data_IF_882554981612
#
_entry.id   IF_882554981612
#
_cell.length_a   1.000
_cell.length_b   1.000
_cell.length_c   1.000
_cell.angle_alpha   90.00
_cell.angle_beta   90.00
_cell.angle_gamma   90.00
#
_symmetry.space_group_name_H-M   'P 1'
#
loop_
_entity.id
_entity.type
_entity.pdbx_description
1 polymer ?
#
# COMPACT_ATOMS: atom_id res chain seq x y z
N UNK A 1 -5.63 -43.02 70.87
CA UNK A 1 -4.56 -43.86 70.20
C UNK A 1 -4.83 -42.95 68.61
N UNK A 2 -3.97 -42.11 68.83
CA UNK A 2 -4.20 -40.73 67.04
C UNK A 2 -3.78 -41.10 66.00
N UNK A 3 -4.44 -41.00 64.82
CA UNK A 3 -4.30 -41.22 63.58
C UNK A 3 -4.02 -39.96 62.83
N UNK A 4 -3.05 -39.27 62.77
CA UNK A 4 -3.39 -37.67 61.72
C UNK A 4 -3.02 -38.11 60.68
N UNK A 5 -4.21 -38.33 59.50
CA UNK A 5 -4.32 -38.24 58.43
C UNK A 5 -3.21 -36.83 58.09
N UNK A 6 -2.13 -37.20 57.45
CA UNK A 6 -1.67 -36.26 56.66
C UNK A 6 -2.23 -35.93 55.23
N UNK A 7 -3.28 -34.52 54.69
CA UNK A 7 -3.86 -34.14 53.32
C UNK A 7 -2.77 -33.53 52.56
N UNK A 8 -1.80 -34.29 51.80
CA UNK A 8 -0.95 -33.95 50.99
C UNK A 8 -2.16 -33.15 49.69
N UNK A 9 -1.95 -31.41 50.12
CA UNK A 9 -2.38 -30.91 48.92
C UNK A 9 -1.29 -30.58 47.50
N UNK A 10 -1.84 -31.67 46.72
CA UNK A 10 -1.48 -31.51 45.30
C UNK A 10 -1.71 -29.76 44.78
N UNK A 11 -0.61 -29.30 44.91
CA UNK A 11 -0.35 -27.73 44.01
C UNK A 11 -0.47 -28.37 42.59
N UNK A 12 -1.72 -27.97 41.94
CA UNK A 12 -1.50 -27.98 40.46
C UNK A 12 -1.34 -26.48 39.85
N UNK A 13 0.55 -26.42 39.69
CA UNK A 13 0.45 -25.63 38.67
C UNK A 13 0.27 -25.41 37.67
N UNK A 14 -1.12 -24.39 36.63
CA UNK A 14 -1.10 -24.84 35.48
C UNK A 14 -0.31 -23.86 35.02
N UNK A 15 0.37 -24.15 34.03
CA UNK A 15 1.31 -23.57 33.58
C UNK A 15 0.71 -23.05 32.26
N UNK A 16 0.21 -21.37 32.04
CA UNK A 16 -0.37 -21.24 30.90
C UNK A 16 0.28 -20.72 29.78
N UNK A 17 0.11 -21.78 28.74
CA UNK A 17 1.34 -21.17 27.37
C UNK A 17 0.06 -20.10 27.01
N UNK A 18 1.38 -19.31 27.12
CA UNK A 18 0.85 -17.63 25.99
C UNK A 18 0.94 -18.40 24.49
N UNK A 19 0.09 -18.59 24.11
CA UNK A 19 0.23 -18.53 22.35
C UNK A 19 0.39 -16.85 21.97
N UNK A 20 1.81 -16.77 21.76
CA UNK A 20 2.03 -15.53 21.05
C UNK A 20 1.54 -15.95 19.47
N UNK A 21 0.49 -15.30 19.17
CA UNK A 21 -0.60 -14.77 17.92
C UNK A 21 0.79 -14.20 16.93
N UNK A 22 1.78 -14.61 16.21
CA UNK A 22 2.48 -13.90 15.56
C UNK A 22 1.37 -13.37 14.24
N UNK A 23 1.11 -12.41 14.38
CA UNK A 23 0.50 -11.15 13.29
C UNK A 23 1.58 -11.25 12.25
N UNK A 24 0.72 -11.90 11.10
CA UNK A 24 1.67 -12.40 9.80
C UNK A 24 1.55 -10.67 9.36
N UNK A 25 2.96 -10.20 8.89
CA UNK A 25 2.83 -9.44 8.02
C UNK A 25 1.85 -9.14 7.30
N UNK A 26 1.14 -8.04 6.17
CA UNK A 26 0.46 -7.98 5.41
C UNK A 26 0.86 -8.51 4.12
N UNK A 27 0.52 -8.82 3.55
CA UNK A 27 1.61 -9.22 1.37
C UNK A 27 1.84 -7.37 1.37
N UNK A 28 2.96 -7.53 0.89
CA UNK A 28 3.26 -6.10 -0.14
C UNK A 28 2.66 -5.91 -1.11
N UNK A 29 1.43 -4.98 -1.31
CA UNK A 29 0.68 -4.55 -2.23
C UNK A 29 1.46 -3.76 -2.86
N UNK A 30 1.36 -4.45 -4.67
CA UNK A 30 1.81 -3.93 -5.67
C UNK A 30 0.88 -2.90 -6.52
N UNK A 31 0.33 -2.21 -6.81
CA UNK A 31 -0.10 -1.26 -7.46
C UNK A 31 -0.02 -1.15 -9.19
N UNK A 32 -0.33 -2.06 -10.45
CA UNK A 32 0.03 -1.32 -11.39
C UNK A 32 -0.82 -0.47 -12.06
N UNK A 33 -0.04 0.50 -12.75
CA UNK A 33 -0.65 1.68 -12.90
C UNK A 33 -0.25 1.76 -14.82
N UNK A 34 -1.01 1.90 -15.84
CA UNK A 34 -1.02 1.95 -16.92
C UNK A 34 -0.85 3.10 -18.07
N UNK A 35 -0.28 3.84 -18.22
CA UNK A 35 -0.44 4.83 -18.63
C UNK A 35 -0.03 4.92 -20.06
N UNK A 36 -1.24 5.81 -20.88
CA UNK A 36 -1.42 6.30 -22.62
C UNK A 36 -1.68 7.01 -22.99
N UNK A 37 -1.85 7.48 -24.22
CA UNK A 37 -1.94 8.39 -24.49
C UNK A 37 -3.14 9.29 -24.07
N UNK A 38 -2.63 10.28 -23.14
CA UNK A 38 -3.62 11.28 -22.19
C UNK A 38 -4.72 10.44 -21.26
N UNK A 39 -4.42 9.20 -20.94
CA UNK A 39 -5.10 8.49 -19.38
C UNK A 39 -3.68 7.75 -18.59
N UNK A 40 -4.19 7.81 -17.44
CA UNK A 40 -4.24 6.38 -16.93
C UNK A 40 -5.22 5.29 -16.97
N UNK A 41 -4.59 4.07 -16.52
CA UNK A 41 -5.62 2.57 -16.68
C UNK A 41 -6.76 3.05 -15.91
N UNK A 42 -6.47 3.77 -14.48
CA UNK A 42 -7.84 3.97 -13.48
C UNK A 42 -8.17 5.42 -13.04
N UNK A 43 -9.04 6.15 -13.19
CA UNK A 43 -9.68 7.08 -12.42
C UNK A 43 -9.36 7.56 -10.90
N UNK A 44 -9.33 5.94 -10.46
CA UNK A 44 -8.98 5.54 -8.83
C UNK A 44 -8.51 4.78 -8.69
N UNK A 45 -7.17 5.08 -8.10
CA UNK A 45 -6.30 4.24 -7.41
C UNK A 45 -6.35 4.48 -6.24
N UNK A 46 -7.04 3.07 -5.57
CA UNK A 46 -6.80 2.64 -3.68
C UNK A 46 -5.85 1.75 -3.58
N UNK A 47 -4.93 2.32 -2.41
CA UNK A 47 -4.23 1.69 -1.30
C UNK A 47 -4.02 1.91 0.06
N UNK A 48 -3.86 0.57 0.40
CA UNK A 48 -4.03 0.58 2.03
C UNK A 48 -3.43 1.82 3.35
N UNK A 49 -4.13 2.30 4.07
CA UNK A 49 -3.66 3.51 4.82
C UNK A 49 -2.66 2.97 5.73
N UNK A 50 -1.44 3.35 5.83
CA UNK A 50 -0.62 3.38 6.68
C UNK A 50 0.81 2.40 5.94
N UNK A 51 0.44 2.22 4.91
CA UNK A 51 1.57 0.96 4.75
C UNK A 51 2.03 1.60 3.30
N UNK A 52 3.13 1.04 3.14
CA UNK A 52 4.21 0.99 2.03
C UNK A 52 3.89 0.24 0.95
N UNK A 53 3.60 0.53 -0.26
CA UNK A 53 3.18 0.18 -1.10
C UNK A 53 3.76 0.40 -2.54
N UNK A 54 4.15 -0.31 -3.31
CA UNK A 54 4.72 -0.59 -4.48
C UNK A 54 4.03 -0.37 -5.96
N UNK A 55 4.47 1.38 -6.51
CA UNK A 55 3.65 1.59 -8.02
C UNK A 55 4.39 1.08 -9.04
N UNK A 56 3.73 0.14 -9.74
CA UNK A 56 4.64 -0.42 -11.63
C UNK A 56 4.24 0.23 -12.03
N UNK A 57 4.34 1.70 -12.80
CA UNK A 57 4.00 2.65 -13.61
C UNK A 57 4.75 2.18 -14.64
N UNK A 58 4.46 1.83 -16.16
CA UNK A 58 4.11 1.54 -17.36
C UNK A 58 3.60 2.22 -18.38
N UNK A 59 4.40 2.96 -19.64
CA UNK A 59 3.71 3.90 -20.49
C UNK A 59 3.48 2.70 -21.53
N UNK A 60 2.54 2.65 -22.27
CA UNK A 60 2.52 2.00 -23.19
C UNK A 60 1.84 2.94 -24.66
N UNK A 61 1.89 4.31 -24.35
CA UNK A 61 1.50 5.53 -25.26
C UNK A 61 2.75 5.31 -25.94
N UNK A 62 2.47 6.84 -26.79
CA UNK A 62 3.41 7.22 -28.33
C UNK A 62 4.19 8.27 -27.29
N UNK A 63 3.85 8.77 -26.29
CA UNK A 63 4.49 10.02 -25.91
C UNK A 63 5.03 9.76 -24.49
N UNK A 64 5.89 10.76 -24.26
CA UNK A 64 6.17 11.03 -22.41
C UNK A 64 4.70 11.21 -21.35
N UNK A 65 5.08 10.18 -20.18
CA UNK A 65 3.98 10.64 -19.80
C UNK A 65 4.42 10.80 -18.19
N UNK A 66 4.09 11.08 -17.10
CA UNK A 66 4.76 11.07 -15.81
C UNK A 66 3.26 11.16 -14.61
N UNK A 67 3.73 10.68 -13.53
CA UNK A 67 3.05 9.91 -12.42
C UNK A 67 3.17 11.16 -11.52
N UNK A 68 2.39 12.45 -11.23
CA UNK A 68 2.74 12.65 -10.23
C UNK A 68 1.68 13.19 -9.06
N UNK A 69 1.80 12.73 -7.83
CA UNK A 69 0.63 12.55 -6.39
C UNK A 69 1.08 13.46 -5.93
N UNK A 70 0.00 14.50 -5.55
CA UNK A 70 -0.01 15.58 -4.47
C UNK A 70 0.37 15.00 -3.14
N UNK A 71 1.05 14.98 -2.55
CA UNK A 71 1.59 14.29 -1.14
C UNK A 71 2.97 14.73 -1.14
N UNK A 72 3.85 16.25 -2.06
CA UNK A 72 5.19 15.99 -1.77
C UNK A 72 5.73 14.59 -2.27
N UNK A 73 6.78 15.08 -3.22
CA UNK A 73 7.84 14.33 -3.44
C UNK A 73 7.84 13.31 -4.44
N UNK A 74 6.26 12.49 -4.96
CA UNK A 74 6.14 11.45 -5.80
C UNK A 74 5.96 12.58 -7.46
N UNK A 75 6.81 12.56 -7.84
CA UNK A 75 6.93 12.67 -9.31
C UNK A 75 7.86 12.10 -10.18
N UNK A 76 7.20 11.20 -11.35
CA UNK A 76 7.86 10.62 -12.47
C UNK A 76 7.82 10.60 -13.35
N UNK A 77 8.96 11.08 -14.37
CA UNK A 77 8.83 10.93 -15.67
C UNK A 77 8.59 9.02 -16.39
N UNK A 78 7.95 8.87 -17.16
CA UNK A 78 7.73 7.31 -17.62
C UNK A 78 8.20 7.40 -19.04
N UNK A 79 9.11 7.11 -19.76
CA UNK A 79 8.84 7.57 -21.60
C UNK A 79 8.59 6.14 -22.30
N UNK A 80 8.11 6.50 -22.87
CA UNK A 80 7.51 5.61 -23.90
C UNK A 80 7.86 4.07 -23.58
N UNK A 81 7.22 2.84 -23.82
CA UNK A 81 7.52 1.62 -23.95
C UNK A 81 8.56 1.63 -22.25
N UNK A 82 8.43 2.70 -21.36
CA UNK A 82 9.26 1.88 -20.44
C UNK A 82 8.19 1.48 -19.01
N UNK A 83 8.77 0.77 -17.96
CA UNK A 83 8.50 0.51 -16.71
C UNK A 83 9.29 1.26 -15.49
N UNK A 84 8.83 1.71 -14.74
CA UNK A 84 8.92 2.25 -13.58
C UNK A 84 8.56 1.86 -12.84
N UNK A 85 9.13 1.45 -11.49
CA UNK A 85 9.00 1.35 -10.46
C UNK A 85 9.41 2.09 -8.87
N UNK A 86 8.34 2.25 -8.19
CA UNK A 86 8.67 3.28 -7.02
C UNK A 86 7.65 3.07 -5.72
N UNK A 87 8.18 3.39 -4.81
CA UNK A 87 7.56 3.30 -3.75
C UNK A 87 6.67 4.48 -3.04
N UNK A 88 4.86 3.85 -3.05
CA UNK A 88 4.36 5.31 -1.89
C UNK A 88 3.89 4.97 -0.78
N UNK A 89 3.97 6.16 0.19
CA UNK A 89 3.87 5.82 1.29
C UNK A 89 4.68 5.52 2.17
N UNK A 90 4.34 5.19 3.51
CA UNK A 90 2.40 5.31 3.82
C UNK A 90 2.17 6.78 4.15
N UNK A 91 0.83 6.28 4.01
CA UNK A 91 0.14 7.21 3.45
C UNK A 91 -0.91 7.85 4.92
N UNK A 92 -1.58 8.78 5.39
CA UNK A 92 -2.63 9.08 5.88
C UNK A 92 -4.11 8.56 4.95
N UNK A 93 -4.82 7.75 5.78
CA UNK A 93 -6.26 8.28 4.49
C UNK A 93 -7.08 9.14 4.18
N UNK A 94 -7.50 9.24 2.86
CA UNK A 94 -7.86 10.55 2.11
C UNK A 94 -7.51 10.19 0.89
N UNK A 95 -8.00 11.17 0.21
CA UNK A 95 -7.94 11.40 -1.10
C UNK A 95 -6.84 12.09 -1.59
N UNK A 96 -6.37 11.70 -2.46
CA UNK A 96 -4.32 12.71 -3.34
C UNK A 96 -4.83 12.63 -4.58
N UNK A 97 -4.55 14.37 -5.43
CA UNK A 97 -4.50 13.77 -6.48
C UNK A 97 -3.70 13.34 -7.93
N UNK A 98 -3.81 12.60 -8.82
CA UNK A 98 -2.87 12.29 -9.57
C UNK A 98 -3.06 12.72 -10.60
N UNK A 99 -1.78 13.52 -11.30
CA UNK A 99 -2.04 13.76 -12.52
C UNK A 99 -0.71 13.98 -13.53
N UNK A 100 -0.59 13.76 -14.72
CA UNK A 100 0.36 14.12 -15.68
C UNK A 100 0.61 15.85 -15.97
N UNK A 101 1.68 15.94 -15.75
CA UNK A 101 2.09 17.52 -15.21
C UNK A 101 2.73 18.02 -16.87
N UNK A 102 2.69 16.91 -17.99
CA UNK A 102 3.39 17.54 -19.64
C UNK A 102 1.93 18.76 -20.14
N UNK A 103 2.59 19.68 -20.18
CA UNK A 103 1.89 20.94 -21.22
C UNK A 103 0.25 19.90 -21.89
N UNK A 104 -0.87 20.13 -21.29
CA UNK A 104 -1.98 19.51 -22.52
C UNK A 104 -2.35 18.50 -21.83
N UNK A 105 -1.44 17.68 -21.29
CA UNK A 105 -2.42 16.21 -20.76
C UNK A 105 -3.35 16.05 -19.58
N UNK A 106 -3.06 16.86 -18.78
CA UNK A 106 -4.04 17.20 -17.53
C UNK A 106 -5.67 17.26 -18.05
N UNK A 107 -5.44 18.97 -19.33
CA UNK A 107 -7.19 18.94 -20.06
C UNK A 107 -7.55 18.07 -20.70
N UNK A 108 -6.37 16.84 -21.30
CA UNK A 108 -7.08 15.90 -22.44
C UNK A 108 -7.82 15.01 -21.26
N UNK A 109 -7.75 14.84 -19.83
CA UNK A 109 -8.31 14.61 -19.37
C UNK A 109 -6.98 12.98 -18.01
N UNK A 110 -5.81 13.69 -18.85
CA UNK A 110 -4.96 12.44 -17.80
C UNK A 110 -4.84 12.69 -15.77
N UNK A 111 -5.56 12.77 -15.44
CA UNK A 111 -5.93 12.93 -14.53
C UNK A 111 -6.28 11.94 -13.43
N UNK A 112 -6.76 11.57 -12.15
CA UNK A 112 -6.93 10.56 -11.43
C UNK A 112 -6.91 10.42 -10.09
N UNK A 113 -7.56 9.83 -9.06
CA UNK A 113 -7.27 10.31 -7.54
C UNK A 113 -6.98 8.65 -6.59
N UNK A 114 -6.38 8.81 -6.04
CA UNK A 114 -6.36 7.69 -5.28
C UNK A 114 -6.40 8.04 -3.38
N UNK A 115 -7.24 7.28 -3.65
CA UNK A 115 -7.75 7.13 -2.55
C UNK A 115 -7.14 5.90 -1.27
N UNK A 116 -6.50 6.50 -0.25
CA UNK A 116 -6.31 5.50 0.95
C UNK A 116 -6.88 5.26 1.83
N UNK A 117 -7.32 4.25 2.17
CA UNK A 117 -8.30 3.61 3.36
C UNK A 117 -7.89 2.08 3.78
#
# INVERSE_FOLDING_TARGET
>A
MSGMRAVRLLAVVALGMALVACAARPPFTVVKVTLSDFKYSSKVIEIPAGQKVGFEMTNVGTTEHDVMIHMGGFHYLIQPGATVRRNVGPLPAGEYQVQCTIPGHKELGMSATLVVR
#
